data_IF_871809399906
#
_entry.id   IF_871809399906
#
_cell.length_a   1.000
_cell.length_b   1.000
_cell.length_c   1.000
_cell.angle_alpha   90.00
_cell.angle_beta   90.00
_cell.angle_gamma   90.00
#
_symmetry.space_group_name_H-M   'P 1'
#
loop_
_entity.id
_entity.type
_entity.pdbx_description
1 polymer ?
#
# COMPACT_ATOMS: atom_id res chain seq x y z
N UNK A 1 28.68 9.03 34.41
CA UNK A 1 27.41 8.60 34.02
C UNK A 1 27.05 9.28 32.57
N UNK A 2 27.53 10.52 32.15
CA UNK A 2 27.20 10.98 30.88
C UNK A 2 27.51 10.57 29.81
N UNK A 3 28.37 9.65 29.54
CA UNK A 3 28.55 8.90 28.41
C UNK A 3 28.01 7.33 28.24
N UNK A 4 27.31 7.09 29.61
CA UNK A 4 26.30 5.66 29.61
C UNK A 4 24.94 6.19 28.73
N UNK A 5 24.61 7.47 29.44
CA UNK A 5 23.74 7.96 28.79
C UNK A 5 23.57 8.14 27.62
N UNK A 6 24.26 8.85 27.02
CA UNK A 6 24.68 9.42 25.46
C UNK A 6 24.35 8.04 24.51
N UNK A 7 25.53 6.53 25.08
CA UNK A 7 25.30 5.63 24.56
C UNK A 7 23.95 4.78 24.33
N UNK A 8 23.25 4.87 25.49
CA UNK A 8 21.59 4.45 25.89
C UNK A 8 21.18 5.12 24.83
N UNK A 9 20.67 6.80 25.00
CA UNK A 9 20.02 7.29 23.95
C UNK A 9 19.78 6.98 22.19
N UNK A 10 21.87 6.49 21.97
CA UNK A 10 21.73 6.53 21.38
C UNK A 10 21.38 4.24 20.39
N UNK A 11 21.88 4.19 21.10
CA UNK A 11 21.29 2.21 21.24
C UNK A 11 19.89 2.19 20.98
N UNK A 12 19.02 2.84 21.67
CA UNK A 12 17.37 3.24 21.56
C UNK A 12 16.64 3.64 20.36
N UNK A 13 17.63 5.00 19.90
CA UNK A 13 17.29 5.21 18.54
C UNK A 13 17.59 4.53 17.36
N UNK A 14 18.64 3.29 17.57
CA UNK A 14 19.03 2.34 16.77
C UNK A 14 18.20 1.40 16.98
N UNK A 15 17.23 1.43 17.74
CA UNK A 15 16.49 -0.10 18.14
C UNK A 15 15.20 0.21 17.72
N UNK A 16 14.94 1.50 17.68
CA UNK A 16 13.59 1.86 17.00
C UNK A 16 13.60 2.03 15.46
N UNK A 17 14.93 2.55 14.84
CA UNK A 17 15.12 2.10 13.72
C UNK A 17 15.36 0.77 13.04
N UNK A 18 15.72 0.15 13.42
CA UNK A 18 15.64 -1.39 12.68
C UNK A 18 14.24 -1.68 13.30
N UNK A 19 13.19 -1.48 14.53
CA UNK A 19 11.81 -2.08 14.78
C UNK A 19 11.22 -1.45 13.32
N UNK A 20 11.15 -0.15 12.99
CA UNK A 20 10.68 0.61 11.67
C UNK A 20 11.17 0.04 10.76
N UNK A 21 12.53 -0.47 10.30
CA UNK A 21 12.84 -1.44 9.34
C UNK A 21 12.30 -2.66 9.44
N UNK A 22 12.22 -3.30 10.30
CA UNK A 22 11.70 -4.79 10.10
C UNK A 22 9.85 -4.65 9.51
N UNK A 23 9.50 -3.48 10.31
CA UNK A 23 7.95 -3.74 9.93
C UNK A 23 7.81 -3.01 8.85
N UNK A 24 8.41 -2.97 7.75
CA UNK A 24 8.35 -2.08 6.54
C UNK A 24 7.85 -3.15 5.96
N UNK A 25 8.57 -4.84 5.52
CA UNK A 25 8.23 -5.71 4.99
C UNK A 25 6.85 -6.02 5.30
N UNK A 26 6.64 -6.28 6.63
CA UNK A 26 4.90 -6.61 6.87
C UNK A 26 4.21 -5.29 6.57
N UNK A 27 4.51 -4.04 6.31
CA UNK A 27 3.38 -2.87 5.55
C UNK A 27 3.33 -2.55 4.12
N UNK A 28 4.15 -3.78 3.75
CA UNK A 28 4.35 -3.61 2.24
C UNK A 28 3.53 -4.81 1.99
N UNK A 29 3.47 -6.31 2.81
CA UNK A 29 2.51 -7.01 2.65
C UNK A 29 1.14 -6.67 2.82
N UNK A 30 0.59 -5.67 3.60
CA UNK A 30 -0.52 -5.72 3.94
C UNK A 30 -1.55 -4.39 3.01
N UNK A 31 -0.17 -3.39 2.89
CA UNK A 31 -0.78 -2.51 1.85
C UNK A 31 -1.24 -3.11 0.59
N UNK A 32 -0.73 -4.90 0.20
CA UNK A 32 -0.59 -4.85 -0.92
C UNK A 32 -2.15 -6.04 -0.64
N UNK A 33 -2.83 -6.36 0.52
CA UNK A 33 -4.01 -6.69 1.13
C UNK A 33 -5.19 -5.80 1.04
N UNK A 34 -4.65 -4.54 1.50
CA UNK A 34 -5.84 -3.49 1.62
C UNK A 34 -6.73 -3.14 0.26
N UNK A 35 -7.94 -2.84 0.79
CA UNK A 35 -8.61 -2.09 -0.34
C UNK A 35 -8.24 -0.76 -0.74
N UNK A 36 -8.11 -0.50 -1.51
CA UNK A 36 -7.40 0.60 -1.81
C UNK A 36 -8.05 1.83 -2.75
N UNK A 37 -9.14 1.23 -2.38
CA UNK A 37 -11.28 1.91 -3.11
C UNK A 37 -11.28 2.85 -1.67
N UNK A 38 -10.79 2.72 -0.39
CA UNK A 38 -10.85 3.47 0.61
C UNK A 38 -9.55 4.65 0.64
N UNK A 39 -9.65 5.24 0.50
CA UNK A 39 -8.56 6.23 -0.04
C UNK A 39 -7.29 6.75 1.23
N UNK A 40 -7.86 6.63 2.36
CA UNK A 40 -7.09 6.38 3.60
C UNK A 40 -7.04 5.56 4.74
N UNK A 41 -6.37 5.26 5.59
CA UNK A 41 -6.44 4.04 6.69
C UNK A 41 -5.45 4.54 7.63
N UNK A 42 -5.46 3.62 8.70
CA UNK A 42 -4.84 3.73 9.55
C UNK A 42 -4.56 1.97 10.62
N UNK A 43 -3.41 1.73 10.74
CA UNK A 43 -3.48 0.16 11.48
C UNK A 43 -2.28 0.08 12.46
N UNK A 44 -2.64 -0.34 13.53
CA UNK A 44 -1.29 -0.83 14.08
C UNK A 44 -1.05 -2.01 13.81
N UNK A 45 0.45 -2.14 13.84
CA UNK A 45 1.67 -3.21 13.35
C UNK A 45 2.44 -4.20 14.92
N UNK A 46 2.08 -3.72 16.09
CA UNK A 46 2.37 -4.04 16.85
C UNK A 46 3.70 -3.89 17.25
N UNK A 47 4.08 -3.84 18.57
CA UNK A 47 5.25 -2.73 18.97
C UNK A 47 4.96 -1.40 19.39
N UNK A 48 3.76 -1.07 19.47
CA UNK A 48 4.25 0.45 19.05
C UNK A 48 4.15 1.35 18.21
N UNK A 49 4.25 -0.03 17.02
CA UNK A 49 4.16 1.00 15.56
C UNK A 49 2.70 0.76 14.81
N UNK A 50 2.73 2.06 14.52
CA UNK A 50 1.51 2.46 13.79
C UNK A 50 1.95 3.13 12.22
N UNK A 51 1.07 2.01 11.28
CA UNK A 51 0.87 2.55 9.55
C UNK A 51 0.09 3.76 9.78
N UNK A 52 0.08 4.81 8.77
CA UNK A 52 -0.93 5.26 8.16
C UNK A 52 -0.47 5.62 6.91
N UNK A 53 -1.79 5.28 6.24
CA UNK A 53 -1.57 4.84 4.34
C UNK A 53 -2.77 6.24 3.83
N UNK A 54 -2.55 6.66 2.78
CA UNK A 54 -3.16 7.38 1.63
C UNK A 54 -3.23 6.51 0.03
N UNK A 55 -3.67 6.43 -0.63
CA UNK A 55 -4.11 5.86 -1.86
C UNK A 55 -4.67 6.67 -2.84
N UNK A 56 -4.29 7.02 -4.12
CA UNK A 56 -4.63 7.78 -4.48
C UNK A 56 -4.31 6.97 -6.05
N UNK A 57 -5.68 7.17 -6.86
CA UNK A 57 -5.35 6.36 -7.91
C UNK A 57 -4.50 7.51 -9.12
N UNK A 58 -3.02 6.82 -9.83
CA UNK A 58 -2.15 7.34 -10.94
C UNK A 58 -2.81 7.35 -11.92
N UNK A 59 -3.45 6.09 -12.64
CA UNK A 59 -3.46 5.55 -13.82
C UNK A 59 -4.67 4.88 -13.66
N UNK A 60 -5.56 4.48 -14.46
CA UNK A 60 -6.12 3.62 -15.05
C UNK A 60 -6.46 3.14 -16.68
N UNK A 61 -6.60 2.32 -16.99
CA UNK A 61 -6.39 1.77 -18.18
C UNK A 61 -7.41 0.28 -18.48
N UNK A 62 -7.94 0.42 -19.90
CA UNK A 62 -8.70 -0.42 -20.07
C UNK A 62 -8.34 -1.08 -20.93
N UNK A 63 -7.34 -2.60 -21.50
CA UNK A 63 -6.48 -2.95 -23.11
C UNK A 63 -7.98 -2.95 -23.81
N UNK A 64 -7.93 -2.55 -24.98
CA UNK A 64 -8.43 -2.90 -26.39
C UNK A 64 -7.74 -3.43 -26.97
N UNK A 65 -8.42 -4.65 -28.09
CA UNK A 65 -8.27 -5.46 -28.47
C UNK A 65 -8.29 -4.61 -29.72
N UNK A 66 -6.71 -4.65 -30.85
CA UNK A 66 -6.65 -4.24 -32.05
C UNK A 66 -7.40 -4.50 -33.59
N UNK A 67 -7.56 -6.21 -32.85
CA UNK A 67 -7.99 -7.48 -33.85
C UNK A 67 -9.45 -7.41 -34.19
N UNK A 68 -10.17 -6.77 -34.00
CA UNK A 68 -11.69 -7.33 -33.06
C UNK A 68 -12.65 -6.35 -34.09
N UNK A 69 -13.10 -6.26 -35.33
CA UNK A 69 -14.24 -5.65 -36.07
C UNK A 69 -16.05 -5.79 -35.75
N UNK A 70 -16.04 -7.17 -34.29
CA UNK A 70 -17.18 -7.45 -34.13
C UNK A 70 -16.61 -7.49 -32.38
N UNK A 71 -17.46 -7.03 -31.68
CA UNK A 71 -17.87 -6.51 -30.68
C UNK A 71 -17.92 -7.36 -29.27
N UNK A 72 -17.26 -7.16 -28.30
CA UNK A 72 -17.10 -7.51 -26.46
C UNK A 72 -15.83 -8.82 -26.84
N UNK A 73 -15.77 -8.35 -25.75
CA UNK A 73 -15.46 -7.83 -23.94
C UNK A 73 -14.20 -7.35 -23.63
N UNK A 74 -14.14 -6.26 -23.49
CA UNK A 74 -13.21 -5.98 -22.20
C UNK A 74 -13.18 -6.80 -20.86
N UNK A 75 -12.72 -7.36 -20.42
CA UNK A 75 -12.77 -8.40 -19.64
C UNK A 75 -11.92 -7.70 -17.87
N UNK A 76 -11.10 -6.93 -17.98
CA UNK A 76 -10.40 -6.01 -17.10
C UNK A 76 -9.62 -5.05 -17.34
N UNK A 77 -10.20 -3.53 -15.73
CA UNK A 77 -10.19 -2.43 -16.37
C UNK A 77 -8.84 -2.78 -15.16
N UNK A 78 -7.65 -2.03 -15.35
CA UNK A 78 -6.64 -2.30 -15.06
C UNK A 78 -6.43 -0.79 -14.14
N UNK A 79 -6.05 -0.85 -12.92
CA UNK A 79 -5.94 0.34 -12.03
C UNK A 79 -4.64 0.76 -10.93
N UNK A 80 -4.05 1.91 -11.52
CA UNK A 80 -2.44 1.86 -10.94
C UNK A 80 -2.56 2.86 -9.98
N UNK A 81 -2.25 2.32 -8.45
CA UNK A 81 -2.48 3.26 -7.57
C UNK A 81 -0.97 3.54 -7.03
N UNK A 82 -0.71 4.85 -6.39
CA UNK A 82 -0.07 5.43 -5.89
C UNK A 82 0.00 5.83 -4.61
N UNK A 83 0.42 4.75 -3.41
CA UNK A 83 0.04 4.73 -1.75
C UNK A 83 1.41 5.21 -1.33
N UNK A 84 1.01 6.34 -0.72
CA UNK A 84 1.86 7.11 0.38
C UNK A 84 1.93 6.36 1.48
N UNK A 85 2.84 5.93 2.68
CA UNK A 85 2.33 5.89 3.91
C UNK A 85 3.50 6.11 4.92
N UNK A 86 3.20 6.10 5.88
CA UNK A 86 4.13 6.57 7.65
C UNK A 86 3.81 5.40 8.38
N UNK A 87 5.18 5.06 8.83
CA UNK A 87 5.62 4.11 9.51
C UNK A 87 6.07 5.12 11.10
N UNK A 88 5.05 4.90 12.56
CA UNK A 88 5.70 5.84 13.21
C UNK A 88 5.82 5.27 14.29
N UNK A 89 6.53 5.18 15.23
CA UNK A 89 6.79 4.14 16.59
C UNK A 89 7.91 5.18 17.63
N UNK A 90 7.06 5.36 18.98
CA UNK A 90 7.80 5.90 20.15
C UNK A 90 8.76 7.81 19.35
N UNK A 91 7.70 8.63 18.53
CA UNK A 91 7.70 9.69 18.34
C UNK A 91 9.09 9.74 16.88
N UNK A 92 9.26 8.64 16.32
CA UNK A 92 10.07 8.49 15.25
C UNK A 92 9.28 8.21 13.85
N UNK A 93 8.99 9.10 13.01
CA UNK A 93 8.12 8.48 11.73
C UNK A 93 9.28 8.65 10.60
N UNK A 94 8.62 7.60 9.54
CA UNK A 94 9.55 7.72 8.15
C UNK A 94 8.46 7.74 7.39
N UNK A 95 8.76 8.13 6.37
CA UNK A 95 7.57 7.88 5.25
C UNK A 95 7.88 7.46 3.39
N UNK A 96 7.51 6.85 3.23
CA UNK A 96 7.25 5.66 2.17
C UNK A 96 6.12 6.03 0.58
N UNK A 97 6.58 5.88 -0.05
CA UNK A 97 5.60 5.63 -1.42
C UNK A 97 5.56 4.22 -2.17
N UNK A 98 4.69 3.65 -2.47
CA UNK A 98 4.72 2.81 -3.38
C UNK A 98 4.05 2.62 -4.78
N UNK A 99 3.94 1.87 -5.81
CA UNK A 99 2.77 1.63 -6.10
C UNK A 99 2.20 0.08 -6.83
N UNK A 100 1.05 0.43 -6.85
CA UNK A 100 0.19 -1.15 -6.35
C UNK A 100 -0.85 -0.83 -7.82
N UNK A 101 -0.54 -2.38 -8.41
CA UNK A 101 -1.48 -2.06 -9.97
C UNK A 101 -2.50 -3.13 -8.99
N UNK A 102 -3.91 -3.13 -9.54
CA UNK A 102 -4.80 -3.80 -9.62
C UNK A 102 -5.60 -4.05 -10.76
N UNK A 103 -6.75 -4.94 -11.11
CA UNK A 103 -7.28 -5.42 -11.65
C UNK A 103 -8.52 -6.08 -11.53
N UNK A 104 -9.62 -4.61 -11.84
CA UNK A 104 -11.00 -5.22 -11.74
C UNK A 104 -11.19 -6.03 -13.23
N UNK A 105 -12.24 -6.85 -12.75
CA UNK A 105 -13.05 -8.00 -14.20
C UNK A 105 -14.22 -6.79 -14.07
N UNK A 106 -14.00 -6.89 -15.46
CA UNK A 106 -15.86 -6.34 -16.04
C UNK A 106 -17.05 -7.18 -16.13
N UNK A 107 -17.64 -7.74 -15.57
CA UNK A 107 -18.64 -8.77 -15.74
C UNK A 107 -19.44 -8.48 -17.26
N UNK A 108 -19.24 -9.37 -17.90
CA UNK A 108 -19.95 -9.61 -19.18
C UNK A 108 -21.15 -9.76 -18.90
N UNK A 109 -22.36 -9.15 -19.35
CA UNK A 109 -23.71 -9.51 -18.89
C UNK A 109 -23.99 -10.20 -20.30
N UNK A 110 -23.78 -11.40 -20.55
CA UNK A 110 -24.67 -12.24 -21.11
C UNK A 110 -25.46 -12.56 -20.04
N UNK A 111 -26.49 -12.12 -19.79
CA UNK A 111 -28.02 -12.70 -19.94
C UNK A 111 -28.55 -13.64 -20.91
N UNK A 112 -28.66 -14.97 -21.18
CA UNK A 112 -29.61 -15.25 -21.95
C UNK A 112 -30.95 -15.18 -20.92
N UNK A 113 -32.24 -14.06 -21.25
CA UNK A 113 -33.19 -14.69 -20.45
C UNK A 113 -34.16 -15.02 -21.61
N UNK A 114 -34.64 -16.36 -21.36
CA UNK A 114 -35.58 -16.96 -22.25
C UNK A 114 -35.88 -18.70 -20.91
#
# INVERSE_FOLDING_TARGET
>A
MYLFRMGFEHLEKARISNTLSAKLVQATGLIRSLDLEKVSGTEEMGEGVTLKWNAGVLSSMMPVSAEKKEASSFLYHLLLYQVEFTLSAQGVSRDYSMHVLRYKALQTTNEPTS
#
